data_IF_395733222072
#
_entry.id   IF_395733222072
#
_cell.length_a   1.000
_cell.length_b   1.000
_cell.length_c   1.000
_cell.angle_alpha   90.00
_cell.angle_beta   90.00
_cell.angle_gamma   90.00
#
_symmetry.space_group_name_H-M   'P 1'
#
loop_
_entity.id
_entity.type
_entity.pdbx_description
1 polymer ?
#
# COMPACT_ATOMS: atom_id res chain seq x y z
N UNK A 1 3.52 -2.18 -29.72
CA UNK A 1 4.12 -1.50 -28.73
C UNK A 1 4.68 -1.53 -27.59
N UNK A 2 5.25 -2.09 -26.83
CA UNK A 2 5.81 -2.31 -25.81
C UNK A 2 5.58 -1.53 -24.68
N UNK A 3 4.60 -2.02 -23.69
CA UNK A 3 4.10 -0.83 -22.70
C UNK A 3 5.03 -1.26 -21.55
N UNK A 4 5.93 0.11 -21.47
CA UNK A 4 7.41 0.60 -20.94
C UNK A 4 6.28 0.61 -19.43
N UNK A 5 5.78 -0.36 -18.57
CA UNK A 5 4.67 -0.25 -16.99
C UNK A 5 6.18 0.86 -16.15
N UNK A 6 5.43 1.40 -15.44
CA UNK A 6 6.83 2.69 -14.09
C UNK A 6 7.03 1.96 -13.55
N UNK A 7 7.87 1.40 -12.65
CA UNK A 7 8.70 0.89 -11.79
C UNK A 7 7.65 0.60 -10.70
N UNK A 8 6.81 2.24 -10.49
CA UNK A 8 6.01 2.16 -8.81
C UNK A 8 4.73 0.89 -9.21
N UNK A 9 3.94 0.81 -11.06
CA UNK A 9 3.41 -0.07 -10.95
C UNK A 9 4.07 -1.89 -10.64
N UNK A 10 5.11 -2.00 -11.37
CA UNK A 10 5.67 -3.43 -11.23
C UNK A 10 5.82 -3.67 -9.91
N UNK A 11 6.23 -2.86 -8.78
CA UNK A 11 6.30 -3.63 -7.57
C UNK A 11 4.59 -3.60 -7.01
N UNK A 12 3.58 -2.38 -7.27
CA UNK A 12 2.22 -2.76 -6.60
C UNK A 12 1.56 -3.95 -7.11
N UNK A 13 1.92 -4.18 -8.29
CA UNK A 13 1.35 -5.72 -8.97
C UNK A 13 1.69 -6.82 -8.61
N UNK A 14 3.27 -6.85 -7.76
CA UNK A 14 3.69 -8.41 -7.60
C UNK A 14 2.85 -8.11 -6.57
N UNK A 15 3.12 -7.37 -5.52
CA UNK A 15 2.43 -7.54 -4.08
C UNK A 15 0.91 -7.72 -4.16
N UNK A 16 0.39 -7.28 -4.72
CA UNK A 16 -1.02 -7.29 -5.12
C UNK A 16 -1.35 -8.73 -5.24
N UNK A 17 -0.73 -9.28 -6.87
CA UNK A 17 -1.38 -10.55 -7.02
C UNK A 17 -0.51 -12.14 -5.82
N UNK A 18 0.23 -11.48 -5.28
CA UNK A 18 0.62 -11.90 -4.00
C UNK A 18 -0.52 -12.32 -2.55
N UNK A 19 -1.26 -11.24 -2.35
CA UNK A 19 -1.88 -11.26 -1.28
C UNK A 19 -3.51 -11.71 -2.08
N UNK A 20 -3.98 -11.71 -3.31
CA UNK A 20 -5.19 -12.06 -3.89
C UNK A 20 -4.70 -12.82 -5.26
N UNK A 21 -4.75 -14.07 -4.89
CA UNK A 21 -5.16 -15.38 -5.90
C UNK A 21 -6.79 -15.15 -6.30
N UNK A 22 -6.38 -15.34 -7.93
CA UNK A 22 -7.37 -15.24 -8.39
C UNK A 22 -8.81 -16.35 -7.89
N UNK A 23 -9.98 -16.42 -8.03
CA UNK A 23 -10.97 -17.21 -7.77
C UNK A 23 -11.69 -17.45 -9.07
N UNK A 24 -12.41 -18.18 -9.04
CA UNK A 24 -13.43 -18.39 -10.15
C UNK A 24 -15.29 -18.16 -9.63
N UNK A 25 -15.36 -17.95 -8.09
CA UNK A 25 -16.81 -17.39 -7.91
C UNK A 25 -17.19 -16.07 -8.03
N UNK A 26 -18.11 -15.90 -9.24
CA UNK A 26 -18.24 -14.57 -9.38
C UNK A 26 -19.73 -14.47 -8.13
N UNK A 27 -20.04 -13.24 -7.68
CA UNK A 27 -20.56 -13.15 -6.57
C UNK A 27 -21.38 -12.03 -6.22
N UNK A 28 -22.64 -11.40 -6.32
CA UNK A 28 -23.57 -10.35 -6.57
C UNK A 28 -23.16 -9.03 -6.31
N UNK A 29 -21.69 -8.38 -7.53
CA UNK A 29 -21.54 -6.65 -7.30
C UNK A 29 -22.40 -5.85 -7.05
N UNK A 30 -23.40 -6.06 -7.64
CA UNK A 30 -24.79 -4.98 -7.78
C UNK A 30 -24.99 -4.16 -5.84
N UNK A 31 -24.84 -4.91 -5.00
CA UNK A 31 -25.12 -4.89 -3.47
C UNK A 31 -23.92 -3.93 -3.45
N UNK A 32 -22.83 -4.34 -3.34
CA UNK A 32 -21.56 -3.40 -2.82
C UNK A 32 -21.26 -2.28 -4.05
N UNK A 33 -21.23 -2.04 -5.37
CA UNK A 33 -21.97 -0.86 -6.14
C UNK A 33 -22.86 -0.04 -5.95
N UNK A 34 -23.98 -0.43 -5.09
CA UNK A 34 -25.45 0.39 -4.84
C UNK A 34 -24.94 1.36 -3.15
N UNK A 35 -24.38 0.03 -2.41
CA UNK A 35 -23.80 0.35 -1.10
C UNK A 35 -22.84 1.84 -1.33
N UNK A 36 -21.52 1.53 -1.94
CA UNK A 36 -20.51 2.64 -2.41
C UNK A 36 -21.56 3.62 -3.15
N UNK A 37 -22.50 3.59 -4.11
CA UNK A 37 -22.87 4.78 -4.62
C UNK A 37 -23.73 5.73 -3.51
N UNK A 38 -24.74 5.09 -2.39
CA UNK A 38 -25.40 5.35 -1.09
C UNK A 38 -24.06 6.07 -0.48
N UNK A 39 -22.82 5.63 -0.43
CA UNK A 39 -21.78 6.59 0.45
C UNK A 39 -21.30 7.70 0.17
N UNK A 40 -21.08 7.49 -1.59
CA UNK A 40 -20.65 8.72 -2.34
C UNK A 40 -21.74 10.18 -1.58
N UNK A 41 -22.85 10.17 -1.85
CA UNK A 41 -24.31 11.23 -1.47
C UNK A 41 -23.02 12.40 -0.48
N UNK A 42 -22.75 11.36 0.66
CA UNK A 42 -22.53 12.23 2.05
C UNK A 42 -20.54 12.50 1.66
N UNK A 43 -19.99 11.81 0.60
CA UNK A 43 -18.63 13.13 0.59
C UNK A 43 -18.53 13.87 0.04
N UNK A 44 -17.44 14.83 0.76
CA UNK A 44 -17.14 16.11 -0.17
C UNK A 44 -16.35 16.38 -1.15
N UNK A 45 -16.52 17.34 -1.47
CA UNK A 45 -15.90 17.98 -2.87
C UNK A 45 -13.84 17.58 -2.58
N UNK A 46 -13.54 17.23 -2.05
CA UNK A 46 -12.18 16.96 -1.45
C UNK A 46 -11.87 14.91 -1.58
N UNK A 47 -13.10 14.47 -1.56
CA UNK A 47 -13.11 12.98 -1.50
C UNK A 47 -13.60 12.43 -3.07
N UNK A 48 -13.18 11.15 -2.85
CA UNK A 48 -13.56 10.21 -3.99
C UNK A 48 -13.66 9.11 -2.99
N UNK A 49 -14.77 7.86 -3.61
CA UNK A 49 -14.25 6.36 -3.54
C UNK A 49 -13.90 5.60 -5.05
N UNK A 50 -13.66 4.55 -4.38
CA UNK A 50 -13.20 3.53 -5.30
C UNK A 50 -13.66 2.35 -4.29
N UNK A 51 -14.60 1.32 -5.27
CA UNK A 51 -14.88 0.05 -4.50
C UNK A 51 -14.14 -0.70 -5.48
N UNK A 52 -13.39 -2.35 -5.40
CA UNK A 52 -12.67 -3.10 -5.95
C UNK A 52 -13.02 -4.12 -5.29
N UNK A 53 -12.81 -5.24 -6.44
CA UNK A 53 -13.16 -6.82 -6.24
C UNK A 53 -11.84 -7.56 -6.07
N UNK A 54 -11.17 -7.53 -5.06
CA UNK A 54 -9.92 -7.85 -4.89
C UNK A 54 -9.83 -9.69 -5.76
N UNK A 55 -10.95 -10.45 -5.70
CA UNK A 55 -10.54 -11.69 -6.20
C UNK A 55 -10.92 -11.76 -8.00
N UNK A 56 -11.45 -10.72 -8.58
CA UNK A 56 -11.90 -10.64 -9.83
C UNK A 56 -11.15 -9.75 -10.83
N UNK A 57 -10.11 -8.83 -9.65
CA UNK A 57 -9.25 -8.00 -9.86
C UNK A 57 -10.23 -6.75 -10.91
N UNK A 58 -11.13 -5.93 -10.41
CA UNK A 58 -11.84 -5.14 -11.18
C UNK A 58 -12.65 -4.17 -9.95
N UNK A 59 -12.85 -3.10 -10.99
CA UNK A 59 -13.19 -1.76 -10.44
C UNK A 59 -14.60 -1.94 -9.99
N UNK A 60 -15.39 -1.79 -8.97
CA UNK A 60 -16.79 -2.34 -8.73
C UNK A 60 -17.71 -1.25 -8.87
N UNK A 61 -16.71 -0.01 -8.33
CA UNK A 61 -17.36 1.68 -8.45
C UNK A 61 -16.11 2.17 -7.95
N UNK A 62 -16.82 3.60 -8.87
CA UNK A 62 -15.67 4.50 -8.67
C UNK A 62 -16.60 6.22 -8.57
N UNK A 63 -16.36 7.31 -7.52
CA UNK A 63 -17.70 7.79 -7.70
C UNK A 63 -16.64 9.27 -8.47
N UNK A 64 -17.25 10.20 -8.68
CA UNK A 64 -17.31 11.38 -9.62
C UNK A 64 -16.57 12.38 -8.88
N UNK A 65 -16.11 12.32 -7.63
CA UNK A 65 -14.93 12.83 -6.58
C UNK A 65 -13.89 13.23 -7.36
N UNK A 66 -13.24 12.19 -8.20
CA UNK A 66 -12.11 11.24 -8.47
C UNK A 66 -11.58 12.98 -9.38
N UNK A 67 -12.45 13.18 -10.37
CA UNK A 67 -12.35 14.09 -11.44
C UNK A 67 -12.35 15.48 -10.29
N UNK A 68 -12.90 15.64 -9.31
CA UNK A 68 -12.54 16.84 -8.24
C UNK A 68 -10.90 16.48 -8.15
N UNK A 69 -10.71 15.33 -7.35
CA UNK A 69 -9.36 15.27 -6.51
C UNK A 69 -7.72 15.41 -7.48
N UNK A 70 -9.10 14.46 -8.93
CA UNK A 70 -7.69 14.21 -9.45
C UNK A 70 -7.79 14.69 -10.92
N UNK A 71 -8.42 15.51 -11.41
CA UNK A 71 -8.69 15.58 -12.62
C UNK A 71 -9.28 14.55 -13.67
N UNK A 72 -9.60 13.31 -13.34
CA UNK A 72 -9.52 12.20 -14.37
C UNK A 72 -11.48 12.13 -14.13
N UNK A 73 -11.49 11.77 -15.56
CA UNK A 73 -13.15 11.49 -15.71
C UNK A 73 -13.27 9.42 -14.88
N UNK A 74 -14.16 9.79 -14.45
CA UNK A 74 -14.65 8.39 -13.62
C UNK A 74 -13.97 7.13 -14.57
N UNK A 75 -14.87 6.93 -15.47
CA UNK A 75 -15.10 5.88 -16.58
C UNK A 75 -13.42 5.67 -17.14
N UNK A 76 -12.09 6.49 -16.81
CA UNK A 76 -11.04 6.39 -17.24
C UNK A 76 -10.17 6.08 -15.97
N UNK A 77 -10.50 6.06 -14.79
CA UNK A 77 -9.66 5.73 -13.58
C UNK A 77 -10.04 4.31 -13.01
N UNK A 78 -8.88 3.51 -13.06
CA UNK A 78 -8.86 2.07 -12.84
C UNK A 78 -7.81 2.00 -11.53
N UNK A 79 -7.74 0.91 -10.93
CA UNK A 79 -6.84 0.32 -10.01
C UNK A 79 -5.08 0.60 -10.66
N UNK A 80 -5.30 0.05 -11.63
CA UNK A 80 -4.11 -0.15 -12.15
C UNK A 80 -3.55 1.66 -12.31
N UNK A 81 -4.58 2.75 -13.06
CA UNK A 81 -4.23 4.27 -13.06
C UNK A 81 -3.91 4.32 -11.65
N UNK A 82 -4.29 4.21 -10.69
CA UNK A 82 -3.85 4.87 -9.56
C UNK A 82 -2.49 4.49 -8.72
N UNK A 83 -2.28 3.01 -9.05
CA UNK A 83 -0.81 2.68 -9.17
C UNK A 83 0.38 3.45 -9.75
N UNK A 84 -0.06 3.68 -11.22
CA UNK A 84 0.62 4.26 -12.31
C UNK A 84 0.86 5.92 -11.54
N UNK A 85 -0.04 6.43 -11.13
CA UNK A 85 -0.13 7.98 -10.14
C UNK A 85 0.47 7.75 -9.28
N UNK A 86 1.00 6.79 -8.23
CA UNK A 86 1.76 6.88 -7.53
C UNK A 86 3.09 7.37 -7.06
N UNK A 87 3.13 8.27 -6.59
CA UNK A 87 4.81 8.81 -6.21
C UNK A 87 5.70 7.84 -6.41
N UNK A 88 7.25 7.27 -6.67
CA UNK A 88 7.97 6.47 -6.55
C UNK A 88 8.10 6.28 -5.25
N UNK A 89 8.51 7.08 -4.96
CA UNK A 89 8.91 7.55 -3.27
C UNK A 89 8.26 7.12 -2.08
N UNK A 90 6.97 6.71 -2.24
CA UNK A 90 5.61 6.34 -1.80
C UNK A 90 5.69 5.01 -1.90
N UNK A 91 5.37 4.76 -3.30
CA UNK A 91 5.23 2.64 -4.06
C UNK A 91 5.69 1.86 -2.85
N UNK A 92 6.89 1.77 -2.28
CA UNK A 92 7.07 0.26 -1.82
C UNK A 92 6.64 0.34 -0.24
N UNK A 93 6.37 1.40 0.28
CA UNK A 93 5.56 1.90 1.57
C UNK A 93 4.43 1.67 1.85
N UNK A 94 3.42 2.08 0.69
CA UNK A 94 1.76 2.25 0.66
C UNK A 94 2.23 0.35 -0.12
N UNK A 95 2.66 0.21 -1.34
CA UNK A 95 2.38 -1.38 -0.93
C UNK A 95 2.65 -1.89 -0.03
N UNK A 96 3.83 -2.32 0.75
CA UNK A 96 4.09 -2.79 1.93
C UNK A 96 2.49 -2.84 3.25
N UNK A 97 2.20 -1.21 3.10
CA UNK A 97 1.27 -0.82 4.13
C UNK A 97 0.12 -1.38 3.68
N UNK A 98 -0.30 -1.64 2.11
CA UNK A 98 -1.39 -2.29 1.67
C UNK A 98 -0.87 -3.51 1.71
N UNK A 99 -0.35 -4.87 1.91
CA UNK A 99 -0.09 -6.06 2.07
C UNK A 99 -0.61 -6.30 3.68
N UNK A 100 0.14 -5.31 4.71
CA UNK A 100 -0.21 -5.85 6.06
C UNK A 100 -1.42 -5.24 6.40
N UNK A 101 -2.32 -4.71 6.14
CA UNK A 101 -3.40 -4.42 6.23
C UNK A 101 -4.57 -5.45 5.72
N UNK A 102 -4.49 -6.20 4.31
CA UNK A 102 -5.11 -7.67 4.29
C UNK A 102 -4.40 -8.74 4.62
N UNK A 103 -3.04 -9.06 5.27
CA UNK A 103 -2.81 -9.88 6.56
C UNK A 103 -3.85 -9.62 7.41
N UNK A 104 -3.70 -8.76 7.92
CA UNK A 104 -4.70 -8.57 9.32
C UNK A 104 -5.74 -8.43 9.14
N UNK A 105 -6.21 -8.09 8.24
CA UNK A 105 -7.78 -8.40 7.60
C UNK A 105 -8.25 -10.21 7.17
N UNK A 106 -7.60 -10.65 6.60
CA UNK A 106 -7.60 -12.18 6.85
C UNK A 106 -7.36 -12.98 8.22
N UNK A 107 -6.46 -12.32 8.79
CA UNK A 107 -6.60 -13.16 10.44
C UNK A 107 -7.89 -13.01 11.39
N UNK A 108 -8.05 -11.18 11.32
CA UNK A 108 -9.55 -10.75 11.83
C UNK A 108 -10.74 -11.98 11.14
N UNK A 109 -10.79 -12.90 10.07
CA UNK A 109 -11.59 -12.88 9.42
C UNK A 109 -12.69 -11.96 9.41
N UNK A 110 -14.74 -12.57 9.61
CA UNK A 110 -15.47 -11.54 9.56
C UNK A 110 -15.62 -9.86 10.46
N UNK A 111 -14.80 -10.39 11.74
CA UNK A 111 -14.27 -9.47 12.42
C UNK A 111 -13.41 -8.01 11.48
N UNK A 112 -13.23 -8.16 10.26
CA UNK A 112 -12.41 -7.28 9.52
C UNK A 112 -13.19 -6.38 9.34
N UNK A 113 -14.48 -6.39 8.94
CA UNK A 113 -15.69 -5.33 8.92
C UNK A 113 -15.72 -4.30 9.10
N UNK A 114 -15.79 -3.79 10.15
CA UNK A 114 -15.43 -2.95 11.14
C UNK A 114 -14.36 -1.88 11.32
N UNK A 115 -13.60 -2.34 10.38
CA UNK A 115 -11.97 -2.18 10.92
C UNK A 115 -11.38 -1.39 9.49
N UNK A 116 -10.68 -0.05 9.84
CA UNK A 116 -10.32 0.96 8.65
C UNK A 116 -9.01 1.28 9.15
N UNK A 117 -8.21 0.92 7.90
CA UNK A 117 -6.71 1.26 7.45
C UNK A 117 -6.77 2.40 6.84
N UNK A 118 -5.89 3.21 7.26
CA UNK A 118 -5.70 4.32 6.78
C UNK A 118 -4.00 4.68 6.72
N UNK A 119 -3.89 5.21 4.93
CA UNK A 119 -2.84 5.56 4.66
C UNK A 119 -2.40 6.87 3.94
N UNK A 120 -1.49 7.67 4.15
CA UNK A 120 -1.61 9.35 3.32
C UNK A 120 -0.21 8.84 2.31
N UNK A 121 -0.37 9.23 1.10
CA UNK A 121 0.79 9.07 -0.02
C UNK A 121 0.04 9.82 -1.14
N UNK A 122 1.00 10.31 -1.89
CA UNK A 122 1.51 11.27 -3.12
C UNK A 122 0.58 10.71 -4.80
N UNK A 123 -0.41 10.96 -4.75
CA UNK A 123 -0.67 11.03 -6.45
C UNK A 123 -0.81 12.07 -7.64
N UNK A 124 -0.26 11.73 -8.78
CA UNK A 124 -0.41 12.58 -10.07
C UNK A 124 -1.39 12.87 -10.50
N UNK A 125 -1.59 14.40 -10.38
CA UNK A 125 -3.04 14.75 -10.86
C UNK A 125 -3.35 15.15 -12.46
N UNK A 126 -3.90 14.42 -13.53
CA UNK A 126 -3.86 15.15 -14.73
C UNK A 126 -3.03 15.85 -15.15
N UNK A 127 -2.88 17.04 -14.50
CA UNK A 127 -2.22 18.32 -14.50
C UNK A 127 -0.47 17.85 -13.97
N UNK A 128 -0.29 16.79 -13.37
CA UNK A 128 1.08 16.67 -13.31
C UNK A 128 1.37 17.09 -12.16
N UNK A 129 1.23 17.83 -11.41
CA UNK A 129 1.20 18.05 -10.24
C UNK A 129 0.91 17.42 -9.37
N UNK A 130 1.30 17.11 -8.04
CA UNK A 130 1.29 15.87 -7.13
C UNK A 130 0.11 16.20 -5.76
N UNK A 131 -1.35 15.11 -5.72
CA UNK A 131 -2.08 15.42 -5.13
C UNK A 131 -1.65 14.66 -3.62
N UNK A 132 -1.69 15.06 -2.80
CA UNK A 132 -1.43 14.21 -1.26
C UNK A 132 -2.72 13.37 -0.53
N UNK A 133 -3.16 12.22 -0.94
CA UNK A 133 -4.15 11.76 -0.47
C UNK A 133 -4.26 11.09 1.01
N UNK A 134 -5.63 10.91 1.89
CA UNK A 134 -5.51 9.86 2.54
C UNK A 134 -6.02 9.02 1.92
N UNK A 135 -6.14 7.86 1.80
CA UNK A 135 -7.09 6.50 2.12
C UNK A 135 -6.98 5.87 3.14
N UNK A 136 -8.36 5.79 3.54
CA UNK A 136 -9.37 5.02 4.23
C UNK A 136 -9.67 4.21 3.68
N UNK A 137 -9.48 2.58 3.78
CA UNK A 137 -9.61 1.58 3.34
C UNK A 137 -10.15 0.39 4.20
N UNK A 138 -11.42 -0.16 3.55
CA UNK A 138 -12.90 -0.60 4.95
C UNK A 138 -13.07 -1.68 3.74
N UNK A 139 -14.13 -2.60 4.33
CA UNK A 139 -14.29 -4.12 3.51
C UNK A 139 -15.66 -3.98 3.80
N UNK A 140 -16.26 -3.55 2.19
CA UNK A 140 -17.47 -3.26 1.87
C UNK A 140 -18.38 -4.83 1.36
N UNK A 141 -17.53 -6.12 1.24
CA UNK A 141 -18.49 -7.00 1.45
C UNK A 141 -17.44 -8.46 1.44
N UNK A 142 -17.99 -9.45 2.46
CA UNK A 142 -17.48 -10.48 2.69
C UNK A 142 -17.79 -11.75 1.87
N UNK A 143 -17.38 -12.74 1.49
CA UNK A 143 -17.62 -14.03 1.08
C UNK A 143 -18.32 -14.94 2.23
N UNK A 144 -19.43 -16.49 1.78
CA UNK A 144 -19.76 -17.00 2.50
C UNK A 144 -19.34 -16.90 4.14
N UNK A 145 -17.56 -17.53 3.26
CA UNK A 145 -16.52 -18.19 4.09
C UNK A 145 -16.17 -17.16 5.23
N UNK A 146 -16.23 -15.72 4.90
CA UNK A 146 -15.97 -14.56 6.09
C UNK A 146 -14.92 -13.72 5.51
N UNK A 147 -14.55 -14.05 4.25
CA UNK A 147 -13.22 -13.77 3.67
C UNK A 147 -13.48 -12.00 2.65
N UNK A 148 -12.33 -10.92 2.95
CA UNK A 148 -12.89 -10.12 2.31
C UNK A 148 -12.80 -10.03 0.54
N UNK A 149 -13.97 -10.25 -0.18
CA UNK A 149 -14.14 -10.00 -1.54
C UNK A 149 -13.93 -8.83 -1.89
N UNK A 150 -14.91 -7.70 -2.01
CA UNK A 150 -14.87 -6.35 -2.35
C UNK A 150 -14.56 -5.14 -1.36
N UNK A 151 -13.43 -4.36 -1.33
CA UNK A 151 -12.91 -3.28 -0.79
C UNK A 151 -12.97 -2.11 -0.83
N UNK A 152 -13.42 -1.21 -0.39
CA UNK A 152 -13.73 0.07 -0.03
C UNK A 152 -12.81 1.05 0.07
N UNK A 153 -12.55 1.78 -0.95
CA UNK A 153 -11.62 2.58 -0.15
C UNK A 153 -11.92 4.74 -0.65
N UNK A 154 -12.24 5.26 0.72
CA UNK A 154 -12.20 6.93 0.43
C UNK A 154 -10.52 7.65 0.61
N UNK A 155 -10.40 8.22 -0.58
CA UNK A 155 -9.49 9.03 -1.07
C UNK A 155 -9.87 10.32 -0.35
N UNK A 156 -9.03 11.30 0.72
CA UNK A 156 -9.27 13.01 0.98
C UNK A 156 -8.07 13.35 0.77
N UNK A 157 -8.27 14.12 -0.46
CA UNK A 157 -7.13 15.35 -0.80
C UNK A 157 -7.20 15.98 0.41
N UNK A 158 -5.28 16.01 1.47
CA UNK A 158 -4.80 16.13 2.98
C UNK A 158 -3.83 17.26 2.32
N UNK A 159 -3.38 17.99 0.80
CA UNK A 159 -1.59 18.51 0.42
C UNK A 159 -2.12 19.52 1.55
N UNK A 160 -3.19 20.66 1.76
CA UNK A 160 -3.20 21.59 2.67
C UNK A 160 -3.62 21.22 3.99
N UNK A 161 -3.17 19.96 4.69
CA UNK A 161 -3.65 19.89 6.41
C UNK A 161 -1.64 18.96 6.14
N UNK A 162 -1.35 18.42 5.88
CA UNK A 162 0.15 17.77 6.03
C UNK A 162 1.02 18.98 5.46
N UNK A 163 1.87 18.87 5.90
CA UNK A 163 3.65 19.70 5.74
C UNK A 163 4.68 18.80 5.33
N UNK A 164 4.42 17.83 5.81
CA UNK A 164 6.02 16.85 5.92
C UNK A 164 5.12 15.90 5.04
N UNK A 165 6.56 15.15 4.10
CA UNK A 165 6.66 14.29 3.44
C UNK A 165 6.86 12.85 3.72
N UNK A 166 6.70 12.63 5.08
CA UNK A 166 6.70 11.20 5.81
C UNK A 166 5.32 10.61 5.33
N UNK A 167 5.10 9.05 5.04
CA UNK A 167 3.57 8.52 5.13
C UNK A 167 3.46 7.69 6.19
N UNK A 168 1.79 8.03 6.63
CA UNK A 168 1.60 7.85 8.00
C UNK A 168 0.80 6.81 7.67
N UNK A 169 0.69 5.47 8.54
CA UNK A 169 -0.04 4.22 8.11
C UNK A 169 -0.83 3.57 9.72
N UNK A 170 -1.93 4.05 10.04
CA UNK A 170 -3.13 3.38 10.98
C UNK A 170 -3.77 2.22 11.02
N UNK A 171 -4.53 1.85 11.88
CA UNK A 171 -5.43 0.99 11.51
C UNK A 171 -5.99 0.90 12.75
N UNK A 172 -7.17 1.11 12.46
CA UNK A 172 -8.50 1.53 13.89
C UNK A 172 -8.44 0.17 14.68
N UNK A 173 -7.93 -1.11 14.58
CA UNK A 173 -8.30 -2.38 15.45
C UNK A 173 -7.04 -1.69 16.62
N UNK A 174 -7.65 -1.58 17.93
CA UNK A 174 -6.64 -2.04 18.80
C UNK A 174 -5.11 -2.75 19.28
N UNK A 175 -5.78 -3.57 18.73
CA UNK A 175 -4.83 -4.67 18.43
C UNK A 175 -3.72 -4.73 17.52
N UNK A 176 -4.18 -3.88 16.45
CA UNK A 176 -2.97 -3.59 15.08
C UNK A 176 -1.78 -2.76 15.70
N UNK A 177 -1.19 -1.81 16.10
CA UNK A 177 -0.40 -1.86 16.67
C UNK A 177 0.92 -2.74 17.29
N UNK A 178 -0.13 -3.48 18.27
CA UNK A 178 0.90 -4.36 18.90
C UNK A 178 0.87 -5.98 17.69
N UNK A 179 0.24 -5.87 16.55
CA UNK A 179 0.28 -6.98 16.00
C UNK A 179 1.41 -6.70 14.61
N UNK A 180 1.42 -5.86 14.59
CA UNK A 180 2.39 -4.87 13.24
C UNK A 180 4.30 -4.93 13.99
N UNK A 181 4.17 -4.82 15.43
CA UNK A 181 5.51 -4.38 16.54
C UNK A 181 5.72 -5.72 16.40
N UNK A 182 4.83 -6.75 16.53
CA UNK A 182 5.83 -8.45 16.39
C UNK A 182 6.35 -8.69 15.03
N UNK A 183 5.55 -8.80 14.16
CA UNK A 183 5.94 -8.94 12.47
C UNK A 183 7.61 -7.78 12.38
N UNK A 184 7.83 -6.75 13.01
CA UNK A 184 8.73 -5.58 12.97
C UNK A 184 10.06 -6.73 13.76
N UNK A 185 9.69 -7.15 15.15
CA UNK A 185 10.58 -7.23 15.94
C UNK A 185 11.10 -9.06 15.27
N UNK A 186 10.10 -9.43 14.46
CA UNK A 186 10.55 -11.08 13.87
C UNK A 186 11.21 -10.77 12.49
N UNK A 187 10.91 -9.75 11.83
CA UNK A 187 11.57 -10.10 10.60
C UNK A 187 13.35 -9.07 10.41
N UNK A 188 13.36 -8.16 12.04
CA UNK A 188 14.32 -7.46 12.39
C UNK A 188 15.49 -8.42 12.98
N UNK A 189 14.72 -9.23 13.55
CA UNK A 189 15.90 -10.69 14.11
C UNK A 189 16.02 -11.62 12.99
N UNK A 190 15.92 -11.59 12.05
CA UNK A 190 16.30 -12.35 10.97
C UNK A 190 17.35 -11.29 9.89
N UNK A 191 17.90 -10.30 10.40
CA UNK A 191 18.44 -9.82 9.77
C UNK A 191 19.82 -10.47 10.52
N UNK A 192 21.13 -11.11 9.98
CA UNK A 192 22.31 -11.15 10.39
C UNK A 192 22.98 -9.98 10.74
N UNK A 193 23.82 -9.81 11.88
CA UNK A 193 24.84 -9.24 12.15
C UNK A 193 25.74 -8.43 11.02
N UNK A 194 25.54 -9.46 9.63
CA UNK A 194 26.27 -8.94 8.31
C UNK A 194 25.61 -8.05 7.91
N UNK A 195 23.94 -8.42 7.29
CA UNK A 195 23.42 -7.44 6.58
C UNK A 195 23.14 -6.14 7.45
N UNK A 196 23.12 -6.25 8.62
CA UNK A 196 22.78 -4.84 9.31
C UNK A 196 23.98 -3.87 8.94
N UNK A 197 25.26 -4.48 9.31
CA UNK A 197 26.61 -3.64 8.99
C UNK A 197 26.28 -3.02 7.24
N UNK A 198 26.00 -4.27 6.84
CA UNK A 198 25.92 -3.74 5.08
C UNK A 198 24.74 -2.66 4.69
N UNK A 199 23.96 -2.87 5.38
CA UNK A 199 22.70 -1.90 5.64
C UNK A 199 22.77 -0.73 5.73
N UNK A 200 23.70 -0.18 6.91
CA UNK A 200 24.28 0.98 7.56
C UNK A 200 25.29 1.28 7.24
N UNK A 201 26.01 1.08 6.00
CA UNK A 201 26.81 1.53 5.17
C UNK A 201 26.04 1.73 3.65
N UNK A 202 24.87 1.40 3.58
CA UNK A 202 24.03 1.28 2.43
C UNK A 202 23.62 3.32 2.64
N UNK A 203 23.10 3.25 4.15
CA UNK A 203 22.41 4.75 4.19
C UNK A 203 23.26 5.38 4.48
N UNK A 204 24.07 5.68 4.84
CA UNK A 204 25.39 6.64 4.10
C UNK A 204 25.80 7.05 3.06
N UNK A 205 25.23 6.23 2.37
CA UNK A 205 25.27 6.33 0.75
C UNK A 205 26.28 5.59 0.54
N UNK A 206 26.70 4.69 0.89
CA UNK A 206 28.33 3.82 0.28
C UNK A 206 28.04 2.94 -1.19
N UNK A 207 28.41 3.13 -1.93
CA UNK A 207 28.69 2.04 -3.05
C UNK A 207 28.89 0.78 -2.71
N UNK A 208 28.70 -0.37 -3.06
CA UNK A 208 28.91 -1.57 -3.17
C UNK A 208 30.32 -1.99 -3.02
N UNK A 209 31.30 -1.12 -4.12
CA UNK A 209 32.80 -1.33 -3.71
C UNK A 209 33.12 -0.08 -2.59
N UNK A 210 33.37 0.83 -2.37
CA UNK A 210 33.53 1.46 -0.98
C UNK A 210 33.03 0.29 0.38
N UNK A 211 31.66 -0.13 0.47
CA UNK A 211 31.10 -0.69 1.31
C UNK A 211 32.51 -2.35 1.54
N UNK A 212 32.42 -2.37 0.19
CA UNK A 212 33.34 -4.09 0.10
C UNK A 212 34.51 -3.77 0.86
N UNK A 213 35.05 -2.76 0.58
CA UNK A 213 36.56 -2.07 0.86
C UNK A 213 36.63 -1.92 2.71
N UNK A 214 35.14 -1.36 2.43
CA UNK A 214 35.40 -0.85 4.37
C UNK A 214 34.59 -2.35 5.30
N UNK A 215 34.61 -2.92 4.57
CA UNK A 215 34.13 -4.16 5.27
C UNK A 215 35.26 -5.29 5.47
N UNK A 216 36.05 -5.14 4.24
CA UNK A 216 36.90 -5.89 3.76
C UNK A 216 36.88 -7.36 3.34
N UNK A 217 35.27 -7.63 2.42
CA UNK A 217 34.68 -8.39 1.51
C UNK A 217 34.76 -8.15 0.46
N UNK A 218 34.30 -9.26 -0.37
CA UNK A 218 34.16 -9.39 -2.28
C UNK A 218 32.93 -8.10 -2.33
N UNK A 219 33.15 -7.16 -3.56
CA UNK A 219 31.92 -6.61 -3.91
C UNK A 219 30.30 -7.95 -4.63
N UNK A 220 30.98 -8.68 -4.61
CA UNK A 220 30.30 -10.39 -5.07
C UNK A 220 29.57 -10.39 -3.82
N UNK A 221 30.32 -10.22 -2.27
CA UNK A 221 29.62 -10.96 -1.32
C UNK A 221 28.60 -9.68 -0.87
N UNK A 222 28.78 -8.61 -0.89
CA UNK A 222 28.78 -7.17 -0.56
C UNK A 222 27.36 -7.30 -1.45
N UNK A 223 27.12 -7.47 -2.76
CA UNK A 223 25.85 -7.90 -3.57
C UNK A 223 24.48 -8.73 -3.50
N UNK A 224 25.65 -10.19 -2.51
CA UNK A 224 24.56 -11.24 -1.53
C UNK A 224 24.43 -10.34 -0.90
N UNK A 225 24.78 -9.73 0.23
CA UNK A 225 23.86 -9.79 1.59
C UNK A 225 23.27 -8.27 1.01
N UNK A 226 23.09 -7.29 -0.53
CA UNK A 226 22.07 -6.12 -0.55
C UNK A 226 21.25 -7.02 -0.98
N UNK A 227 21.20 -8.68 -1.60
CA UNK A 227 20.10 -9.22 -2.54
C UNK A 227 19.64 -9.90 -1.33
N UNK A 228 20.11 -10.34 -0.17
CA UNK A 228 19.12 -11.43 0.83
C UNK A 228 18.67 -9.90 2.28
N UNK A 229 19.25 -8.85 2.00
CA UNK A 229 18.73 -7.75 2.43
C UNK A 229 17.45 -6.80 1.81
N UNK A 230 17.79 -6.91 0.76
CA UNK A 230 16.48 -6.90 -0.38
C UNK A 230 15.43 -7.90 -0.05
N UNK A 231 15.49 -9.08 0.20
CA UNK A 231 14.63 -10.05 0.58
C UNK A 231 14.35 -9.99 1.48
N UNK A 232 14.68 -9.18 2.55
CA UNK A 232 14.34 -9.04 3.72
C UNK A 232 13.69 -7.50 3.89
N UNK A 233 13.60 -6.66 3.32
CA UNK A 233 13.30 -5.38 3.26
C UNK A 233 12.30 -5.04 3.61
N UNK A 234 11.51 -5.79 3.75
CA UNK A 234 9.69 -5.57 4.52
C UNK A 234 10.49 -5.07 5.51
N UNK A 235 11.33 -5.48 6.26
CA UNK A 235 11.59 -5.16 7.98
C UNK A 235 11.96 -3.75 7.74
N UNK A 236 12.44 -3.21 7.32
CA UNK A 236 12.79 -1.89 6.75
C UNK A 236 11.48 -1.13 6.84
N UNK A 237 10.87 -1.17 5.87
CA UNK A 237 9.53 -0.39 5.37
C UNK A 237 8.44 -0.63 6.61
N UNK A 238 8.23 -1.31 7.38
CA UNK A 238 8.03 -1.78 8.02
C UNK A 238 8.07 -1.16 10.09
N UNK A 239 9.46 -0.92 9.77
CA UNK A 239 10.17 -0.43 10.93
C UNK A 239 9.58 1.05 11.06
N UNK A 240 10.21 1.77 9.38
CA UNK A 240 9.43 2.75 8.89
C UNK A 240 7.86 3.18 9.16
N UNK A 241 7.07 2.44 9.45
CA UNK A 241 5.73 2.15 9.19
C UNK A 241 5.12 2.45 10.38
N UNK A 242 6.23 1.53 11.60
CA UNK A 242 5.71 1.60 13.00
C UNK A 242 6.74 3.29 13.75
N UNK A 243 7.85 3.69 13.13
CA UNK A 243 7.72 5.24 13.20
C UNK A 243 6.87 5.99 13.28
N UNK A 244 6.01 6.25 12.30
CA UNK A 244 4.72 6.78 11.80
C UNK A 244 3.61 6.18 12.31
N UNK A 245 2.96 4.99 13.36
CA UNK A 245 2.36 4.85 14.08
C UNK A 245 1.92 5.84 15.08
N UNK A 246 0.22 6.45 15.12
CA UNK A 246 -0.03 7.39 16.16
C UNK A 246 -0.39 6.00 17.13
N UNK A 247 0.12 6.37 17.87
CA UNK A 247 0.13 5.48 19.50
C UNK A 247 -1.32 6.48 20.26
#
# INVERSE_FOLDING_TARGET
MANSYTPALGVVRDAWRTIHPEGDREQPRQSAADAARAVTEYLLNKQFLLAYDVRAQQTVFIGAGVELVLGIEPHAFSMEDLYERLHPDDAPLVAHATALAAEFSQELGPACHDQVFSVDYRLRHRAGHYVRVLRQSFVLQLDAEGTPVVIGGVYTDITHHKRTHEVRFHGSHPGFAAWLTQRVQRTETDLSRREQQVLDLVLEGLSSAEIADRLCVSRHTVNTHRRNIHRKEPARDLSRLLQHLDV
#
